data_IF_913952373394
#
_entry.id   IF_913952373394
#
_cell.length_a   1.000
_cell.length_b   1.000
_cell.length_c   1.000
_cell.angle_alpha   90.00
_cell.angle_beta   90.00
_cell.angle_gamma   90.00
#
_symmetry.space_group_name_H-M   'P 1'
#
loop_
_entity.id
_entity.type
_entity.pdbx_description
1 polymer ?
#
# COMPACT_ATOMS: atom_id res chain seq x y z
N UNK A 1 -1.07 -5.83 -28.99
CA UNK A 1 -1.66 -5.06 -27.95
C UNK A 1 -2.67 -5.73 -27.26
N UNK A 2 -1.71 -6.12 -25.83
CA UNK A 2 -3.04 -6.92 -24.76
C UNK A 2 -4.07 -5.55 -24.61
N UNK A 3 -5.35 -6.10 -24.56
CA UNK A 3 -6.86 -5.24 -23.67
C UNK A 3 -6.12 -5.03 -22.30
N UNK A 4 -6.16 -3.49 -21.79
CA UNK A 4 -5.92 -3.63 -20.71
C UNK A 4 -6.72 -4.23 -19.75
N UNK A 5 -6.02 -5.23 -19.06
CA UNK A 5 -6.92 -5.94 -17.93
C UNK A 5 -7.59 -5.15 -16.92
N UNK A 6 -8.81 -4.78 -16.75
CA UNK A 6 -9.52 -4.62 -15.83
C UNK A 6 -9.89 -5.87 -14.68
N UNK A 7 -9.91 -6.01 -13.38
CA UNK A 7 -10.63 -7.04 -12.39
C UNK A 7 -11.96 -6.46 -12.38
N UNK A 8 -12.83 -7.79 -12.77
CA UNK A 8 -14.15 -7.53 -12.78
C UNK A 8 -14.71 -7.02 -11.37
N UNK A 9 -15.99 -6.10 -11.83
CA UNK A 9 -16.46 -4.96 -10.36
C UNK A 9 -15.58 -4.19 -9.80
N UNK A 10 -14.19 -4.03 -11.10
CA UNK A 10 -13.44 -2.76 -10.18
C UNK A 10 -13.16 -2.00 -11.61
N UNK A 11 -12.76 -0.81 -10.85
CA UNK A 11 -12.45 0.59 -11.34
C UNK A 11 -11.29 0.95 -11.34
N UNK A 12 -10.24 1.58 -12.20
CA UNK A 12 -9.38 2.19 -11.67
C UNK A 12 -8.99 2.99 -10.48
N UNK A 13 -9.99 3.51 -10.19
CA UNK A 13 -10.06 4.81 -9.08
C UNK A 13 -10.11 3.68 -8.08
N UNK A 14 -10.14 2.62 -7.43
CA UNK A 14 -10.95 2.06 -6.20
C UNK A 14 -9.17 1.46 -5.77
N UNK A 15 -8.55 1.67 -6.78
CA UNK A 15 -6.64 1.32 -6.01
C UNK A 15 -6.85 3.00 -5.90
N UNK A 16 -7.46 4.36 -6.11
CA UNK A 16 -6.62 5.46 -5.89
C UNK A 16 -7.00 5.75 -4.56
N UNK A 17 -7.19 6.97 -3.61
CA UNK A 17 -7.63 7.47 -2.68
C UNK A 17 -9.57 7.92 -3.15
N UNK A 18 -9.52 7.35 -2.00
CA UNK A 18 -10.86 7.51 -1.89
C UNK A 18 -11.59 8.83 -1.17
N UNK A 19 -12.60 9.41 -1.11
CA UNK A 19 -13.06 10.83 -0.29
C UNK A 19 -13.50 9.97 1.00
N UNK A 20 -12.75 10.89 1.68
CA UNK A 20 -13.16 10.65 3.53
C UNK A 20 -14.29 10.65 4.03
N UNK A 21 -15.21 9.58 4.08
CA UNK A 21 -15.91 10.31 5.00
C UNK A 21 -16.51 10.97 6.42
N UNK A 22 -17.28 11.00 7.07
CA UNK A 22 -17.34 12.27 8.66
C UNK A 22 -17.35 10.89 9.20
N UNK A 23 -17.29 9.73 9.21
CA UNK A 23 -17.02 8.78 10.34
C UNK A 23 -15.29 9.21 11.01
N UNK A 24 -15.63 9.30 11.96
CA UNK A 24 -14.05 9.95 12.81
C UNK A 24 -12.93 8.89 12.57
N UNK A 25 -13.50 7.62 12.37
CA UNK A 25 -12.68 6.42 12.33
C UNK A 25 -12.32 6.14 10.93
N UNK A 26 -12.76 6.64 9.70
CA UNK A 26 -12.73 6.26 8.54
C UNK A 26 -11.14 6.03 8.44
N UNK A 27 -10.76 5.19 7.47
CA UNK A 27 -9.48 4.77 7.09
C UNK A 27 -8.94 4.41 6.00
N UNK A 28 -8.16 5.26 5.26
CA UNK A 28 -7.74 4.48 4.00
C UNK A 28 -6.78 3.63 3.97
N UNK A 29 -6.34 2.62 3.84
CA UNK A 29 -5.77 1.27 4.04
C UNK A 29 -4.86 1.16 3.23
N UNK A 30 -3.40 0.72 3.09
CA UNK A 30 -2.63 0.14 1.72
C UNK A 30 -1.88 -1.11 2.64
N UNK A 31 -1.83 -2.45 2.10
CA UNK A 31 -1.13 -3.18 2.82
C UNK A 31 -0.06 -3.86 1.15
N UNK A 32 0.97 -4.27 2.32
CA UNK A 32 2.20 -5.31 1.16
C UNK A 32 2.75 -6.23 2.08
N UNK A 33 2.43 -7.54 1.14
CA UNK A 33 3.39 -8.07 2.02
C UNK A 33 3.97 -9.23 1.04
N UNK A 34 5.64 -9.18 1.38
CA UNK A 34 6.77 -9.81 0.31
C UNK A 34 7.64 -10.94 1.35
N UNK A 35 7.97 -11.91 0.05
CA UNK A 35 8.88 -12.55 0.30
C UNK A 35 9.79 -13.16 -1.07
N UNK A 36 10.91 -12.84 -0.65
CA UNK A 36 11.90 -13.20 -1.61
C UNK A 36 12.57 -14.29 -0.55
N UNK A 37 12.61 -15.59 -1.26
CA UNK A 37 12.75 -16.47 -0.88
C UNK A 37 14.58 -16.93 -1.03
N UNK A 38 15.34 -16.53 -2.33
CA UNK A 38 16.52 -16.63 -2.83
C UNK A 38 17.04 -15.63 -1.68
N UNK A 39 16.39 -14.60 -1.76
CA UNK A 39 17.50 -13.92 -0.87
C UNK A 39 17.69 -13.64 0.46
N UNK A 40 16.35 -14.86 1.14
CA UNK A 40 16.46 -14.50 2.10
C UNK A 40 15.26 -13.52 2.66
N UNK A 41 14.91 -12.88 2.30
CA UNK A 41 14.43 -11.21 2.60
C UNK A 41 12.77 -11.66 2.54
N UNK A 42 12.20 -11.17 3.89
CA UNK A 42 10.96 -10.94 3.51
C UNK A 42 10.63 -9.55 4.10
N UNK A 43 9.64 -9.04 4.26
CA UNK A 43 8.58 -7.89 5.02
C UNK A 43 7.38 -7.64 4.69
N UNK A 44 6.68 -6.68 5.21
CA UNK A 44 5.16 -6.13 5.26
C UNK A 44 5.12 -5.00 5.21
N UNK A 45 4.22 -3.94 4.99
CA UNK A 45 4.47 -3.05 5.35
C UNK A 45 2.52 -2.56 5.23
N UNK A 46 1.67 -1.54 6.39
CA UNK A 46 0.47 -1.02 6.80
C UNK A 46 0.60 0.49 6.40
N UNK A 47 -0.31 0.78 5.66
CA UNK A 47 -0.22 2.06 5.99
C UNK A 47 -1.84 2.63 5.86
N UNK A 48 -1.87 3.48 7.04
CA UNK A 48 -3.06 4.25 7.22
C UNK A 48 -3.21 5.62 6.90
N UNK A 49 -3.90 6.04 6.63
CA UNK A 49 -4.65 7.50 6.25
C UNK A 49 -6.02 7.79 7.08
N UNK A 50 -5.57 8.83 8.40
CA UNK A 50 -7.26 8.94 9.31
C UNK A 50 -7.14 10.08 9.04
N UNK A 51 -8.15 10.49 7.86
CA UNK A 51 -7.95 12.26 8.15
C UNK A 51 -8.80 12.62 8.92
N UNK A 52 -9.97 12.14 9.52
CA UNK A 52 -10.43 12.91 10.94
C UNK A 52 -10.12 13.34 12.25
N UNK A 53 -8.96 12.21 11.79
CA UNK A 53 -8.05 12.14 13.27
C UNK A 53 -6.70 12.90 12.69
N UNK A 54 -6.53 13.76 11.45
CA UNK A 54 -5.13 14.74 10.84
C UNK A 54 -3.77 13.54 11.02
N UNK A 55 -3.94 12.28 10.88
CA UNK A 55 -2.81 11.56 11.25
C UNK A 55 -2.52 10.95 10.31
N UNK A 56 -1.29 10.43 9.62
CA UNK A 56 -1.67 8.99 8.81
C UNK A 56 -0.18 8.30 9.92
N UNK A 57 -0.22 6.76 9.27
CA UNK A 57 0.80 5.65 10.07
C UNK A 57 1.50 5.13 8.81
N UNK A 58 2.83 4.81 9.31
CA UNK A 58 3.18 4.10 8.50
C UNK A 58 3.76 3.27 9.39
N UNK A 59 3.87 1.67 8.67
CA UNK A 59 4.58 0.67 9.15
C UNK A 59 5.05 -0.33 8.67
N UNK A 60 6.65 0.02 8.17
CA UNK A 60 7.57 -1.18 7.24
C UNK A 60 8.21 -1.93 8.31
N UNK A 61 8.25 -3.21 7.85
CA UNK A 61 9.23 -4.29 8.40
C UNK A 61 9.72 -5.21 7.42
N UNK A 62 11.02 -4.77 7.41
CA UNK A 62 12.06 -6.07 6.83
C UNK A 62 12.49 -6.73 7.78
N UNK A 63 12.40 -8.41 7.27
CA UNK A 63 13.56 -9.52 8.20
C UNK A 63 14.21 -9.60 7.31
N UNK A 64 15.80 -9.77 7.55
CA UNK A 64 16.55 -10.41 6.79
C UNK A 64 17.14 -11.28 7.49
N UNK A 65 18.62 -12.15 7.06
CA UNK A 65 19.03 -13.12 7.54
C UNK A 65 19.33 -12.98 9.13
N UNK A 66 20.05 -11.99 9.11
CA UNK A 66 21.28 -11.35 10.53
C UNK A 66 19.94 -10.28 11.60
N UNK A 67 19.03 -10.01 10.60
CA UNK A 67 18.42 -8.34 11.45
C UNK A 67 17.44 -8.51 10.79
N UNK A 68 16.94 -7.31 11.96
CA UNK A 68 15.13 -7.10 10.91
C UNK A 68 15.74 -5.29 11.48
N UNK A 69 15.08 -4.56 9.79
CA UNK A 69 14.87 -3.17 9.82
C UNK A 69 13.47 -2.70 9.95
N UNK A 70 12.99 -1.87 10.99
CA UNK A 70 11.94 -1.28 11.54
C UNK A 70 11.92 -0.09 11.07
N UNK A 71 10.65 0.67 10.48
CA UNK A 71 10.49 1.82 10.24
C UNK A 71 8.83 2.33 10.44
N UNK A 72 8.78 3.17 11.28
CA UNK A 72 7.52 3.30 12.42
C UNK A 72 7.50 4.82 11.82
N UNK A 73 6.05 5.10 11.65
CA UNK A 73 6.30 7.01 11.70
C UNK A 73 4.58 7.03 11.99
N UNK A 74 4.11 7.63 12.73
CA UNK A 74 3.07 8.68 12.24
C UNK A 74 2.91 10.13 12.20
N UNK A 75 3.14 10.67 11.18
CA UNK A 75 2.91 11.55 10.64
C UNK A 75 2.01 12.52 11.34
N UNK A 76 1.39 13.23 11.26
CA UNK A 76 -0.05 14.78 10.68
C UNK A 76 0.07 14.77 9.48
N UNK A 77 -1.30 14.83 9.41
CA UNK A 77 -2.14 15.03 8.00
C UNK A 77 -2.52 16.49 7.74
N UNK A 78 -1.85 16.81 7.69
CA UNK A 78 -2.05 18.80 7.26
C UNK A 78 -3.48 19.03 6.82
N UNK A 79 -3.30 18.18 5.60
CA UNK A 79 -4.24 18.32 4.22
C UNK A 79 -4.49 17.12 3.58
N UNK A 80 -5.62 16.74 3.27
CA UNK A 80 -5.34 15.84 2.73
C UNK A 80 -5.87 15.65 0.65
N UNK A 81 -4.85 14.99 0.00
CA UNK A 81 -4.45 15.41 -0.99
C UNK A 81 -5.00 14.28 -1.77
N UNK A 82 -5.47 14.47 -3.26
CA UNK A 82 -5.71 13.68 -4.19
C UNK A 82 -4.47 12.79 -4.50
N UNK A 83 -3.47 13.18 -4.80
CA UNK A 83 -2.26 12.45 -5.08
C UNK A 83 -1.75 11.36 -4.52
N UNK A 84 -2.13 9.87 -4.61
CA UNK A 84 -1.85 8.92 -3.85
C UNK A 84 -0.40 8.21 -3.59
N UNK A 85 0.47 9.25 -4.61
CA UNK A 85 1.60 8.90 -4.41
C UNK A 85 2.22 9.98 -3.61
N UNK A 86 1.54 10.98 -3.07
CA UNK A 86 2.19 12.08 -2.02
C UNK A 86 2.04 11.89 -0.71
N UNK A 87 0.24 11.19 -0.70
CA UNK A 87 -0.44 10.91 0.32
C UNK A 87 0.81 9.25 0.69
N UNK A 88 0.62 8.40 -0.15
CA UNK A 88 1.66 7.37 0.19
C UNK A 88 3.27 7.89 0.64
N UNK A 89 4.27 9.14 0.74
CA UNK A 89 5.28 9.10 0.91
C UNK A 89 5.45 10.01 2.49
N UNK A 90 6.37 9.26 3.41
CA UNK A 90 6.62 9.26 4.64
C UNK A 90 8.91 9.34 4.44
N UNK A 91 9.35 10.46 4.38
CA UNK A 91 10.72 10.57 4.77
C UNK A 91 11.44 9.85 3.70
N UNK A 92 11.57 8.65 4.46
CA UNK A 92 12.80 7.33 3.66
C UNK A 92 12.12 6.25 2.86
N UNK A 93 10.48 6.81 3.08
CA UNK A 93 9.59 5.28 2.81
C UNK A 93 8.74 6.09 1.71
N UNK A 94 8.58 5.28 0.51
CA UNK A 94 7.30 5.64 -0.60
C UNK A 94 6.96 4.19 -1.44
N UNK A 95 5.14 4.94 -1.33
CA UNK A 95 4.84 3.55 -2.69
C UNK A 95 4.39 4.16 -3.55
N UNK A 96 4.82 4.13 -5.11
CA UNK A 96 4.35 4.49 -6.47
C UNK A 96 3.04 3.51 -6.58
N UNK A 97 2.04 4.20 -6.62
CA UNK A 97 1.16 3.13 -8.36
C UNK A 97 1.78 4.09 -9.16
N UNK A 98 2.33 2.93 -10.05
CA UNK A 98 2.43 3.13 -11.39
C UNK A 98 1.54 2.62 -12.80
N UNK A 99 0.80 1.67 -12.23
CA UNK A 99 -0.43 1.54 -12.91
C UNK A 99 -1.48 0.70 -12.31
N UNK A 100 -2.47 0.97 -12.45
CA UNK A 100 -3.53 0.55 -11.64
C UNK A 100 -3.73 -1.23 -11.59
N UNK A 101 -4.13 -1.89 -10.54
CA UNK A 101 -4.16 -3.81 -10.08
C UNK A 101 -3.45 -4.16 -11.38
N UNK A 102 -2.08 -3.82 -11.05
CA UNK A 102 -0.62 -3.96 -12.26
C UNK A 102 0.46 -3.98 -11.51
N UNK A 103 1.03 -2.61 -11.48
CA UNK A 103 2.14 -2.49 -10.78
C UNK A 103 2.20 -1.34 -9.51
N UNK A 104 3.01 -1.40 -8.69
CA UNK A 104 3.68 -0.42 -7.39
C UNK A 104 5.01 -0.85 -7.63
N UNK A 105 5.81 0.61 -7.22
CA UNK A 105 6.92 0.53 -6.55
C UNK A 105 7.21 0.94 -5.05
N UNK A 106 7.85 0.26 -4.02
CA UNK A 106 8.04 0.12 -3.26
C UNK A 106 9.77 0.25 -3.03
N UNK A 107 9.67 2.09 -2.29
CA UNK A 107 11.60 2.14 -2.04
C UNK A 107 11.39 2.78 -0.73
N UNK A 108 12.72 2.05 0.34
CA UNK A 108 13.24 2.53 1.52
C UNK A 108 14.45 2.87 1.26
N UNK A 109 14.83 3.79 2.10
CA UNK A 109 16.34 4.12 2.25
C UNK A 109 16.42 4.88 3.52
N UNK A 110 17.07 4.10 4.21
CA UNK A 110 18.35 4.47 5.82
C UNK A 110 19.73 4.42 5.41
N UNK A 111 20.37 4.85 6.45
CA UNK A 111 21.79 4.97 6.56
C UNK A 111 22.97 3.90 5.54
N UNK A 112 22.05 2.57 6.24
CA UNK A 112 22.33 1.25 6.21
C UNK A 112 21.72 0.49 5.12
N UNK A 113 20.48 0.45 4.71
CA UNK A 113 20.15 0.33 3.24
C UNK A 113 19.21 1.10 2.59
N UNK A 114 19.34 0.69 1.58
CA UNK A 114 18.30 0.89 -0.14
C UNK A 114 17.71 -0.41 -0.17
N UNK A 115 16.32 0.26 -0.23
CA UNK A 115 15.47 -1.51 -0.39
C UNK A 115 14.26 -0.75 -1.28
N UNK A 116 14.46 -1.41 -2.70
CA UNK A 116 13.50 -1.51 -3.56
C UNK A 116 13.21 -2.38 -4.20
N UNK A 117 11.61 -2.25 -4.49
CA UNK A 117 10.84 -3.61 -4.89
C UNK A 117 10.11 -3.02 -6.10
N UNK A 118 9.69 -3.79 -7.03
CA UNK A 118 8.42 -3.54 -8.31
C UNK A 118 7.65 -4.85 -8.09
N UNK A 119 6.12 -4.35 -7.17
CA UNK A 119 5.45 -5.38 -7.53
C UNK A 119 4.54 -5.50 -8.97
N UNK A 120 4.73 -6.49 -9.53
CA UNK A 120 3.84 -6.99 -10.69
C UNK A 120 2.75 -7.55 -10.34
N UNK A 121 1.08 -7.61 -10.88
CA UNK A 121 0.50 -8.04 -10.15
C UNK A 121 0.46 -9.68 -11.67
N UNK A 122 0.26 -11.20 -11.18
CA UNK A 122 0.46 -11.74 -11.63
C UNK A 122 -1.12 -12.81 -12.41
N UNK A 123 -2.24 -12.13 -11.41
CA UNK A 123 -3.12 -12.72 -11.47
C UNK A 123 -4.26 -11.56 -10.94
N UNK A 124 -5.75 -11.87 -12.23
CA UNK A 124 -6.70 -11.05 -11.42
C UNK A 124 -7.14 -10.47 -10.16
N UNK A 125 -6.52 -8.81 -9.57
CA UNK A 125 -7.53 -8.60 -8.29
C UNK A 125 -8.59 -9.30 -7.91
N UNK A 126 -8.85 -10.08 -6.52
CA UNK A 126 -9.79 -10.31 -6.59
C UNK A 126 -10.57 -9.38 -5.69
N UNK A 127 -11.71 -8.91 -5.67
CA UNK A 127 -12.59 -8.21 -5.09
C UNK A 127 -13.42 -8.73 -3.82
N UNK A 128 -13.45 -8.72 -3.00
CA UNK A 128 -14.10 -9.33 -1.67
C UNK A 128 -15.43 -8.55 -1.66
N UNK A 129 -16.15 -7.45 -2.67
CA UNK A 129 -17.08 -6.20 -2.49
C UNK A 129 -17.04 -5.77 -1.43
N UNK A 130 -18.30 -5.08 -0.54
CA UNK A 130 -18.67 -4.11 0.17
C UNK A 130 -19.18 -4.86 1.45
N UNK A 131 -18.64 -4.05 2.69
CA UNK A 131 -18.90 -5.04 3.49
C UNK A 131 -18.47 -6.59 3.78
N UNK A 132 -17.72 -6.92 3.42
CA UNK A 132 -17.26 -8.06 3.40
C UNK A 132 -16.59 -8.58 5.07
N UNK A 133 -16.20 -7.63 5.88
CA UNK A 133 -16.66 -7.77 6.94
C UNK A 133 -16.99 -6.55 8.36
N UNK A 134 -17.15 -6.07 9.17
CA UNK A 134 -18.09 -5.05 10.20
C UNK A 134 -16.82 -4.32 9.72
N UNK A 135 -15.60 -4.17 9.86
CA UNK A 135 -14.15 -3.75 9.77
C UNK A 135 -13.81 -2.77 8.42
N UNK A 136 -14.85 -3.24 7.32
CA UNK A 136 -14.11 -2.94 5.75
C UNK A 136 -15.43 -2.78 4.86
N UNK A 137 -15.42 -1.60 4.72
CA UNK A 137 -16.74 -1.04 3.05
C UNK A 137 -15.99 -1.39 2.16
N UNK A 138 -14.64 -1.45 1.96
CA UNK A 138 -14.57 -2.23 0.64
C UNK A 138 -13.37 -2.56 0.52
N UNK A 139 -12.98 -4.09 0.19
CA UNK A 139 -11.79 -5.16 -0.25
C UNK A 139 -11.04 -5.68 -1.44
N UNK A 140 -10.01 -5.64 -1.69
CA UNK A 140 -9.76 -6.41 -3.02
C UNK A 140 -8.00 -6.33 -2.32
N UNK A 141 -7.60 -7.86 -3.19
CA UNK A 141 -6.20 -8.14 -2.95
C UNK A 141 -5.83 -8.60 -4.63
N UNK A 142 -4.92 -8.42 -4.44
CA UNK A 142 -3.62 -8.98 -5.47
C UNK A 142 -2.51 -9.78 -5.32
N UNK A 143 -1.76 -11.03 -6.24
CA UNK A 143 -0.82 -11.41 -6.01
C UNK A 143 -0.05 -11.27 -7.09
N UNK A 144 1.51 -11.50 -6.86
CA UNK A 144 2.10 -10.41 -7.66
C UNK A 144 3.53 -11.40 -7.88
N UNK A 145 4.57 -10.81 -8.80
CA UNK A 145 5.86 -11.10 -8.16
C UNK A 145 6.61 -9.82 -7.57
N UNK A 146 7.25 -9.99 -6.97
CA UNK A 146 8.77 -8.73 -6.70
C UNK A 146 9.60 -8.95 -7.45
#
# INVERSE_FOLDING_TARGET
MGKSYLPPGLDNRDELLHQPTNELKWRESYYFNWADVENKISGFSTIGIVPNENRREFVFLLFLEDRNEVYYKEPPLQEYETDVNVMLKCKNLSYKLIEPFKKWEISYKSRKIEFNITFETRFPTFNFGTNSSKSWHQHFESSGAI
#
